data_IF_080058083236
#
_entry.id   IF_080058083236
#
_cell.length_a   1.000
_cell.length_b   1.000
_cell.length_c   1.000
_cell.angle_alpha   90.00
_cell.angle_beta   90.00
_cell.angle_gamma   90.00
#
_symmetry.space_group_name_H-M   'P 1'
#
loop_
_entity.id
_entity.type
_entity.pdbx_description
1 polymer ?
#
# COMPACT_ATOMS: atom_id res chain seq x y z
N UNK A 1 4.85 3.41 -21.82
CA UNK A 1 4.62 4.34 -21.01
C UNK A 1 5.00 4.62 -19.64
N UNK A 2 4.51 3.87 -18.10
CA UNK A 2 5.54 3.51 -17.25
C UNK A 2 6.89 3.51 -16.80
N UNK A 3 7.35 2.34 -18.25
CA UNK A 3 8.96 2.39 -17.99
C UNK A 3 9.86 3.37 -18.17
N UNK A 4 9.72 4.21 -19.08
CA UNK A 4 9.88 5.59 -19.47
C UNK A 4 10.33 6.33 -17.97
N UNK A 5 9.18 6.47 -17.49
CA UNK A 5 9.21 7.26 -16.38
C UNK A 5 10.04 6.93 -15.00
N UNK A 6 10.15 5.81 -15.11
CA UNK A 6 11.17 5.02 -13.52
C UNK A 6 12.59 5.05 -14.37
N UNK A 7 12.86 5.22 -15.74
CA UNK A 7 14.59 5.40 -16.06
C UNK A 7 15.04 7.04 -15.70
N UNK A 8 13.97 7.74 -15.62
CA UNK A 8 14.20 9.35 -15.01
C UNK A 8 14.57 9.53 -13.69
N UNK A 9 13.66 9.00 -13.29
CA UNK A 9 13.58 9.18 -11.50
C UNK A 9 13.23 8.38 -11.21
N UNK A 10 14.20 8.10 -10.19
CA UNK A 10 14.58 7.06 -8.95
C UNK A 10 13.16 7.19 -8.06
N UNK A 11 12.92 5.92 -7.92
CA UNK A 11 11.36 6.24 -7.30
C UNK A 11 11.36 5.26 -5.70
N UNK A 12 11.51 5.74 -4.69
CA UNK A 12 11.94 5.42 -3.22
C UNK A 12 10.53 4.68 -2.71
N UNK A 13 9.41 4.87 -3.13
CA UNK A 13 7.90 4.45 -2.79
C UNK A 13 7.38 4.45 -3.90
N UNK A 14 6.19 4.27 -3.54
CA UNK A 14 5.12 3.61 -3.82
C UNK A 14 3.78 3.28 -3.24
N UNK A 15 3.05 4.32 -3.32
CA UNK A 15 1.53 4.18 -2.27
C UNK A 15 0.35 4.09 -3.78
N UNK A 16 -0.33 2.54 -3.34
CA UNK A 16 -0.96 1.82 -4.04
C UNK A 16 -2.34 2.07 -3.46
N UNK A 17 -3.26 3.15 -3.79
CA UNK A 17 -4.63 3.24 -3.20
C UNK A 17 -5.74 2.33 -4.22
N UNK A 18 -6.61 1.27 -3.57
CA UNK A 18 -7.82 0.82 -3.73
C UNK A 18 -8.91 0.85 -2.97
N UNK A 19 -10.33 1.38 -3.70
CA UNK A 19 -11.41 1.74 -3.03
C UNK A 19 -11.80 0.41 -2.08
N UNK A 20 -11.85 0.44 -0.71
CA UNK A 20 -12.60 -0.51 0.13
C UNK A 20 -14.01 -1.21 -0.03
N UNK A 21 -14.83 -0.29 -1.07
CA UNK A 21 -16.30 -0.71 -1.19
C UNK A 21 -16.17 -1.61 -2.65
N UNK A 22 -15.31 -1.32 -3.33
CA UNK A 22 -14.79 -1.82 -4.51
C UNK A 22 -15.32 -3.77 -4.96
N UNK A 23 -16.14 -4.13 -5.34
CA UNK A 23 -16.44 -5.35 -5.13
C UNK A 23 -16.40 -5.86 -6.55
N UNK A 24 -16.08 -5.25 -8.03
CA UNK A 24 -16.11 -5.40 -8.81
C UNK A 24 -14.54 -6.38 -8.75
N UNK A 25 -14.47 -7.74 -9.73
CA UNK A 25 -13.91 -8.65 -9.22
C UNK A 25 -13.15 -8.42 -10.68
N UNK A 26 -13.27 -8.41 -11.81
CA UNK A 26 -12.22 -7.66 -12.95
C UNK A 26 -11.01 -6.59 -12.11
N UNK A 27 -12.12 -5.49 -11.42
CA UNK A 27 -10.91 -4.45 -11.59
C UNK A 27 -9.79 -4.70 -10.25
N UNK A 28 -10.40 -5.59 -9.04
CA UNK A 28 -9.80 -6.49 -7.91
C UNK A 28 -8.65 -7.01 -9.25
N UNK A 29 -8.94 -8.30 -9.61
CA UNK A 29 -7.69 -9.21 -10.07
C UNK A 29 -6.62 -8.21 -11.22
N UNK A 30 -7.46 -7.16 -11.49
CA UNK A 30 -6.37 -5.76 -12.94
C UNK A 30 -5.61 -5.17 -11.69
N UNK A 31 -6.22 -4.74 -10.38
CA UNK A 31 -5.58 -3.82 -9.49
C UNK A 31 -4.18 -4.84 -9.04
N UNK A 32 -4.93 -6.18 -8.35
CA UNK A 32 -3.63 -7.23 -7.58
C UNK A 32 -2.69 -7.59 -9.06
N UNK A 33 -2.78 -7.92 -9.83
CA UNK A 33 -1.70 -7.64 -11.51
C UNK A 33 -1.14 -6.98 -11.32
N UNK A 34 -1.63 -5.27 -11.49
CA UNK A 34 -0.74 -4.11 -11.52
C UNK A 34 0.40 -4.31 -10.09
N UNK A 35 -0.28 -4.32 -8.81
CA UNK A 35 0.95 -4.30 -7.74
C UNK A 35 1.40 -5.39 -7.84
N UNK A 36 1.28 -6.64 -7.94
CA UNK A 36 2.42 -7.68 -8.12
C UNK A 36 3.87 -7.14 -9.53
N UNK A 37 3.04 -6.83 -10.48
CA UNK A 37 4.22 -5.93 -11.90
C UNK A 37 4.63 -4.96 -11.22
N UNK A 38 4.53 -3.98 -10.43
CA UNK A 38 5.27 -3.22 -9.96
C UNK A 38 6.58 -3.60 -9.02
N UNK A 39 6.03 -4.31 -7.69
CA UNK A 39 6.48 -5.37 -6.92
C UNK A 39 7.79 -5.97 -7.46
N UNK A 40 7.63 -6.28 -8.64
CA UNK A 40 8.67 -7.02 -9.22
C UNK A 40 9.22 -6.42 -10.16
N UNK A 41 9.55 -5.23 -10.56
CA UNK A 41 9.95 -4.45 -11.52
C UNK A 41 11.23 -4.19 -10.80
N UNK A 42 12.36 -3.62 -11.50
CA UNK A 42 13.83 -3.84 -11.51
C UNK A 42 13.71 -2.23 -10.75
N UNK A 43 13.02 -1.48 -11.29
CA UNK A 43 13.88 -0.27 -11.17
C UNK A 43 12.71 0.00 -9.27
N UNK A 44 11.70 -0.93 -9.31
CA UNK A 44 11.31 -0.95 -7.84
C UNK A 44 11.61 -1.55 -6.93
N UNK A 45 13.04 -2.46 -7.13
CA UNK A 45 12.77 -3.49 -6.43
C UNK A 45 13.61 -3.26 -5.05
N UNK A 46 13.94 -1.72 -4.62
CA UNK A 46 14.07 -1.16 -3.57
C UNK A 46 13.21 -0.62 -2.68
N UNK A 47 12.16 0.04 -3.14
CA UNK A 47 11.08 1.11 -3.43
C UNK A 47 9.73 0.55 -2.07
N UNK A 48 9.64 0.77 -1.14
CA UNK A 48 9.06 1.06 -0.55
C UNK A 48 7.18 1.27 -0.62
N UNK A 49 6.45 -0.03 -0.12
CA UNK A 49 5.37 -0.21 -0.68
C UNK A 49 4.09 -0.02 0.42
N UNK A 50 3.12 0.81 -0.23
CA UNK A 50 2.26 1.22 1.26
C UNK A 50 0.85 1.00 -0.20
N UNK A 51 0.23 -0.53 0.56
CA UNK A 51 -1.23 -0.17 -0.11
C UNK A 51 -2.07 0.37 0.72
N UNK A 52 -3.24 1.28 0.20
CA UNK A 52 -4.24 2.01 0.80
C UNK A 52 -5.46 1.35 0.46
N UNK A 53 -6.30 1.00 1.61
CA UNK A 53 -7.92 0.48 1.30
C UNK A 53 -8.15 2.17 1.73
N UNK A 54 -9.02 2.51 0.43
CA UNK A 54 -9.40 4.15 0.72
C UNK A 54 -11.19 3.31 1.29
N UNK A 55 -11.19 4.26 2.42
CA UNK A 55 -12.66 3.65 2.80
C UNK A 55 -13.65 5.26 2.64
N UNK A 56 -14.91 4.77 2.33
CA UNK A 56 -15.31 5.85 1.51
C UNK A 56 -16.01 6.65 3.14
N UNK A 57 -16.05 7.83 2.80
CA UNK A 57 -16.74 8.62 4.27
C UNK A 57 -17.29 8.67 5.08
N UNK A 58 -17.39 8.50 6.56
CA UNK A 58 -18.19 8.22 7.63
C UNK A 58 -19.76 8.52 7.24
N UNK A 59 -20.65 7.16 6.77
CA UNK A 59 -22.22 7.84 7.69
C UNK A 59 -21.84 8.30 8.79
N UNK A 60 -21.75 9.56 9.13
CA UNK A 60 -22.37 10.29 10.33
C UNK A 60 -22.14 9.29 11.51
N UNK A 61 -21.03 9.15 11.84
CA UNK A 61 -21.14 9.14 13.96
C UNK A 61 -20.08 8.48 14.70
N UNK A 62 -19.06 8.24 13.74
CA UNK A 62 -18.30 7.87 14.83
C UNK A 62 -16.71 9.01 14.84
N UNK A 63 -16.67 9.59 15.82
CA UNK A 63 -15.68 10.41 15.88
C UNK A 63 -14.58 9.49 17.02
N UNK A 64 -13.75 8.93 16.22
CA UNK A 64 -12.07 8.38 16.58
C UNK A 64 -12.39 6.81 16.83
N UNK A 65 -11.83 6.28 15.99
CA UNK A 65 -10.89 4.60 16.44
C UNK A 65 -10.78 4.21 15.14
N UNK A 66 -9.83 3.53 14.20
CA UNK A 66 -9.66 2.88 13.02
C UNK A 66 -10.69 1.76 12.90
N UNK A 67 -11.62 1.19 11.88
CA UNK A 67 -12.30 0.89 11.54
C UNK A 67 -11.88 -0.97 12.24
N UNK A 68 -12.01 -1.65 12.87
CA UNK A 68 -11.49 -3.04 13.33
C UNK A 68 -10.88 -3.72 12.43
N UNK A 69 -9.70 -4.16 13.08
CA UNK A 69 -8.50 -4.62 12.44
C UNK A 69 -9.25 -5.93 11.62
N UNK A 70 -10.41 -6.67 11.61
CA UNK A 70 -10.92 -7.86 11.77
C UNK A 70 -12.07 -7.86 11.38
N UNK A 71 -12.72 -6.68 10.45
CA UNK A 71 -13.59 -7.27 9.57
C UNK A 71 -13.50 -8.12 8.40
N UNK A 72 -14.24 -9.22 8.50
CA UNK A 72 -13.83 -10.44 6.90
C UNK A 72 -14.18 -10.01 5.76
N UNK A 73 -14.51 -9.10 5.67
CA UNK A 73 -14.41 -8.01 4.38
C UNK A 73 -12.65 -7.53 4.07
N UNK A 74 -12.10 -6.97 5.16
CA UNK A 74 -11.03 -6.61 5.21
C UNK A 74 -9.76 -7.48 5.11
N UNK A 75 -9.95 -8.44 5.39
CA UNK A 75 -9.02 -10.06 5.37
C UNK A 75 -8.95 -10.26 4.05
N UNK A 76 -10.54 -10.39 3.13
CA UNK A 76 -10.85 -10.72 2.41
C UNK A 76 -9.92 -10.02 1.20
N UNK A 77 -10.03 -8.43 1.01
CA UNK A 77 -9.48 -7.48 0.25
C UNK A 77 -8.40 -7.77 -0.06
N UNK A 78 -7.37 -8.05 1.46
CA UNK A 78 -5.77 -8.82 1.32
C UNK A 78 -5.69 -10.04 0.97
N UNK A 79 -6.60 -10.91 0.73
CA UNK A 79 -6.86 -12.39 0.74
C UNK A 79 -6.88 -11.82 -1.41
N UNK A 80 -7.80 -11.08 -1.46
CA UNK A 80 -7.68 -10.62 -3.10
C UNK A 80 -6.82 -9.93 -3.76
N UNK A 81 -6.14 -9.10 -3.34
CA UNK A 81 -4.78 -8.37 -3.81
C UNK A 81 -3.44 -9.43 -3.51
N UNK A 82 -3.60 -10.80 -2.96
CA UNK A 82 -2.74 -11.28 -2.76
C UNK A 82 -1.37 -11.11 -1.82
N UNK A 83 -1.74 -10.24 -1.17
CA UNK A 83 -1.24 -9.82 0.36
C UNK A 83 -0.62 -10.73 0.92
N UNK A 84 -1.61 -11.29 1.41
CA UNK A 84 -1.68 -12.80 2.33
C UNK A 84 -0.50 -13.68 2.03
N UNK A 85 0.16 -13.71 0.70
CA UNK A 85 1.33 -15.02 0.04
C UNK A 85 2.50 -14.32 -0.93
N UNK A 86 2.43 -13.06 -0.55
CA UNK A 86 3.81 -12.14 -0.59
C UNK A 86 5.15 -12.89 -0.27
N UNK A 87 6.28 -13.24 -1.56
CA UNK A 87 7.33 -13.56 -1.02
C UNK A 87 8.70 -12.64 -0.39
N UNK A 88 9.40 -13.04 0.46
CA UNK A 88 10.02 -12.84 1.58
C UNK A 88 10.70 -11.01 1.22
N UNK A 89 11.29 -11.09 -0.09
CA UNK A 89 11.68 -9.98 -0.68
C UNK A 89 10.74 -8.70 -0.57
N UNK A 90 9.30 -8.78 -0.82
CA UNK A 90 8.16 -7.51 -0.71
C UNK A 90 7.61 -7.46 0.77
N UNK A 91 7.39 -8.99 1.27
CA UNK A 91 6.67 -8.79 2.63
C UNK A 91 7.41 -7.83 3.35
N UNK A 92 8.54 -7.81 3.31
CA UNK A 92 9.16 -6.57 4.72
C UNK A 92 9.20 -4.80 4.23
N UNK A 93 8.85 -5.09 2.92
CA UNK A 93 8.81 -3.39 2.29
C UNK A 93 7.53 -3.24 1.87
N UNK A 94 6.48 -4.04 1.98
CA UNK A 94 4.95 -3.80 2.03
C UNK A 94 4.34 -3.82 3.15
N UNK A 95 3.41 -2.85 2.88
CA UNK A 95 2.98 -3.23 4.07
C UNK A 95 1.59 -2.17 3.45
N UNK A 96 0.31 -2.91 4.58
CA UNK A 96 -1.39 -2.21 3.90
C UNK A 96 -2.19 -0.94 5.28
N UNK A 97 -2.50 -0.24 4.88
CA UNK A 97 -3.51 0.97 5.36
C UNK A 97 -4.92 0.99 5.03
N UNK A 98 -5.85 0.76 6.55
CA UNK A 98 -7.22 1.72 5.73
C UNK A 98 -7.03 2.68 6.34
N UNK A 99 -7.74 3.82 5.32
CA UNK A 99 -8.05 5.04 6.11
C UNK A 99 -9.03 5.61 4.44
N UNK A 100 -9.35 6.83 5.30
CA UNK A 100 -10.44 7.78 3.96
C UNK A 100 -9.25 8.63 3.70
N UNK A 101 -9.04 8.88 2.55
CA UNK A 101 -7.92 9.38 1.84
C UNK A 101 -8.55 11.17 1.84
N UNK A 102 -9.82 10.94 1.74
CA UNK A 102 -10.33 12.38 1.49
C UNK A 102 -10.35 12.89 2.56
N UNK A 103 -10.39 12.36 3.87
CA UNK A 103 -10.83 13.37 5.11
C UNK A 103 -9.25 13.33 5.83
N UNK A 104 -8.24 13.11 5.02
CA UNK A 104 -6.57 13.77 5.60
C UNK A 104 -6.97 14.85 5.87
N UNK A 105 -6.22 15.50 6.91
CA UNK A 105 -6.11 17.05 7.67
C UNK A 105 -5.23 17.27 7.36
N UNK A 106 -3.62 16.61 6.44
CA UNK A 106 -2.52 17.34 6.37
C UNK A 106 -1.53 16.40 6.77
N UNK A 107 -0.28 16.57 7.17
CA UNK A 107 0.61 16.13 7.00
C UNK A 107 0.42 15.60 8.69
N UNK A 108 0.40 16.75 9.51
CA UNK A 108 -0.39 15.61 11.42
C UNK A 108 -1.29 15.06 11.69
N UNK A 109 -1.81 14.59 10.05
CA UNK A 109 -2.86 13.13 10.55
C UNK A 109 -1.98 11.94 10.88
N UNK A 110 -2.58 11.21 12.62
CA UNK A 110 -2.29 9.96 12.82
C UNK A 110 -1.81 8.96 11.83
N UNK A 111 -3.43 9.08 10.64
CA UNK A 111 -3.09 7.97 10.08
C UNK A 111 -1.88 7.81 8.82
N UNK A 112 -2.08 9.40 8.47
CA UNK A 112 -0.88 9.69 7.36
C UNK A 112 0.10 9.28 8.32
N UNK A 113 0.40 10.01 9.01
CA UNK A 113 2.27 9.88 9.80
C UNK A 113 2.42 8.51 9.95
N UNK A 114 1.47 7.34 10.69
CA UNK A 114 1.80 5.98 10.25
C UNK A 114 2.15 5.84 9.04
N UNK A 115 1.91 5.53 7.65
CA UNK A 115 2.07 5.57 6.61
C UNK A 115 3.42 6.24 6.36
N UNK A 116 3.97 7.61 6.71
CA UNK A 116 4.93 8.00 6.51
C UNK A 116 5.93 7.64 7.64
N UNK A 117 5.61 7.29 8.46
CA UNK A 117 6.19 6.23 9.28
C UNK A 117 6.83 4.93 8.84
N UNK A 118 6.55 3.76 8.72
CA UNK A 118 6.23 3.13 7.65
C UNK A 118 7.54 3.11 6.61
N UNK A 119 6.89 4.36 5.57
CA UNK A 119 8.07 4.38 4.17
C UNK A 119 9.23 4.99 4.67
N UNK A 120 9.15 6.20 5.80
CA UNK A 120 10.70 5.65 5.93
C UNK A 120 11.49 5.21 6.87
N UNK A 121 11.01 4.64 7.49
CA UNK A 121 11.43 2.78 8.19
C UNK A 121 12.10 1.92 7.25
N UNK A 122 10.98 1.75 6.26
CA UNK A 122 11.90 0.37 5.02
C UNK A 122 13.16 1.58 4.26
N UNK A 123 13.20 2.53 4.20
CA UNK A 123 13.82 3.70 3.32
C UNK A 123 15.06 3.78 4.22
N UNK A 124 14.92 3.68 5.40
CA UNK A 124 16.37 3.70 6.43
C UNK A 124 16.69 2.18 6.44
N UNK A 125 15.71 1.23 6.23
CA UNK A 125 16.06 -0.20 6.79
C UNK A 125 17.48 -0.81 5.97
N UNK A 126 18.55 -1.26 6.50
CA UNK A 126 19.97 -1.54 5.76
C UNK A 126 19.50 -2.78 4.94
N UNK A 127 18.75 -3.77 5.05
CA UNK A 127 17.96 -4.74 4.27
C UNK A 127 17.66 -4.84 3.27
N UNK A 128 17.31 -2.91 2.37
CA UNK A 128 17.44 -2.55 1.35
C UNK A 128 18.40 -2.60 0.32
N UNK A 129 19.61 -2.26 1.25
CA UNK A 129 21.30 -2.29 0.86
C UNK A 129 22.10 -3.71 0.45
N UNK A 130 21.57 -4.78 1.27
CA UNK A 130 22.40 -5.73 1.65
C UNK A 130 21.88 -6.74 0.67
N UNK A 131 21.04 -6.74 -0.34
CA UNK A 131 20.84 -7.89 -1.05
C UNK A 131 21.74 -7.80 -2.56
N UNK A 132 23.31 -8.25 -1.86
CA UNK A 132 24.34 -8.67 -2.47
C UNK A 132 23.74 -9.51 -4.00
N UNK A 133 24.24 -8.49 -5.18
CA UNK A 133 24.40 -9.16 -6.55
C UNK A 133 25.65 -10.79 -6.25
#
# INVERSE_FOLDING_TARGET
VWSTFYHAVKIHGVIFVVAEWDTDEERLELAKKHLHFLMNEDELRHAAFCVIFNQQGSMKGVKGTPEPKDSAHNKELVYRLGLHTLHATCKWRTKHFYLNVLEIKGESDKGWQEIMNHMKAVLMDSKGYDMKF
#
